data_IF_914097752264
#
_entry.id   IF_914097752264
#
_cell.length_a   1.000
_cell.length_b   1.000
_cell.length_c   1.000
_cell.angle_alpha   90.00
_cell.angle_beta   90.00
_cell.angle_gamma   90.00
#
_symmetry.space_group_name_H-M   'P 1'
#
loop_
_entity.id
_entity.type
_entity.pdbx_description
1 polymer ?
#
# COMPACT_ATOMS: atom_id res chain seq x y z
N UNK A 1 10.66 26.70 -7.63
CA UNK A 1 9.63 27.48 -7.82
C UNK A 1 8.72 26.26 -8.02
N UNK A 2 7.59 26.67 -7.44
CA UNK A 2 5.66 25.62 -7.18
C UNK A 2 5.38 25.39 -8.52
N UNK A 3 5.13 24.63 -9.76
CA UNK A 3 4.23 24.24 -10.55
C UNK A 3 3.43 23.48 -10.54
N UNK A 4 2.15 24.05 -10.71
CA UNK A 4 0.91 22.90 -10.89
C UNK A 4 1.19 22.37 -12.79
N UNK A 5 0.57 21.24 -12.21
CA UNK A 5 1.15 20.34 -13.51
C UNK A 5 -0.17 20.00 -13.83
N UNK A 6 -1.17 19.32 -13.03
CA UNK A 6 -2.11 19.01 -13.29
C UNK A 6 -3.51 18.94 -12.32
N UNK A 7 -4.49 19.20 -12.72
CA UNK A 7 -6.26 19.51 -11.99
C UNK A 7 -6.40 18.21 -12.48
N UNK A 8 -7.54 17.61 -11.77
CA UNK A 8 -8.40 16.14 -11.30
C UNK A 8 -9.85 16.62 -10.76
N UNK A 9 -10.67 16.43 -11.51
CA UNK A 9 -12.22 16.75 -10.76
C UNK A 9 -12.39 14.74 -10.71
N UNK A 10 -12.36 14.05 -9.37
CA UNK A 10 -13.37 13.04 -9.09
C UNK A 10 -14.03 12.63 -7.75
N UNK A 11 -15.14 12.30 -7.94
CA UNK A 11 -15.92 12.33 -6.92
C UNK A 11 -16.07 13.67 -5.99
N UNK A 12 -16.55 14.36 -6.55
CA UNK A 12 -16.54 15.72 -6.12
C UNK A 12 -15.37 16.72 -5.61
N UNK A 13 -14.38 15.84 -5.84
CA UNK A 13 -12.99 16.41 -5.28
C UNK A 13 -12.06 17.02 -6.19
N UNK A 14 -11.25 18.17 -5.49
CA UNK A 14 -10.33 18.25 -6.73
C UNK A 14 -9.13 18.04 -6.38
N UNK A 15 -8.23 17.30 -7.04
CA UNK A 15 -7.15 16.42 -7.20
C UNK A 15 -5.99 17.60 -7.62
N UNK A 16 -5.05 17.80 -6.92
CA UNK A 16 -3.92 19.47 -7.36
C UNK A 16 -2.40 18.42 -8.16
N UNK A 17 -2.06 17.98 -9.16
CA UNK A 17 -0.39 17.65 -8.32
C UNK A 17 0.30 18.31 -9.34
N UNK A 18 1.28 18.70 -8.34
CA UNK A 18 2.33 19.86 -8.02
C UNK A 18 3.74 19.25 -8.11
N UNK A 19 4.49 20.00 -9.18
CA UNK A 19 6.13 19.99 -9.20
C UNK A 19 6.59 20.92 -8.34
N UNK A 20 7.39 20.84 -7.19
CA UNK A 20 8.04 20.92 -6.03
C UNK A 20 9.66 21.90 -6.34
N UNK A 21 10.31 21.24 -7.98
CA UNK A 21 11.09 21.23 -8.56
C UNK A 21 12.30 20.27 -7.84
N UNK A 22 12.27 19.73 -6.76
CA UNK A 22 13.09 18.19 -5.85
C UNK A 22 11.78 17.07 -6.27
N UNK A 23 10.48 17.37 -5.90
CA UNK A 23 9.42 16.01 -5.58
C UNK A 23 8.15 17.01 -6.05
N UNK A 24 7.47 16.11 -6.40
CA UNK A 24 5.80 16.01 -6.94
C UNK A 24 5.17 15.82 -5.30
N UNK A 25 3.89 16.61 -5.36
CA UNK A 25 2.89 16.47 -4.87
C UNK A 25 1.83 16.56 -5.13
N UNK A 26 0.61 15.38 -4.63
CA UNK A 26 -0.35 15.10 -5.13
C UNK A 26 -1.32 15.92 -3.97
N UNK A 27 -2.16 16.97 -3.98
CA UNK A 27 -3.42 17.71 -2.90
C UNK A 27 -4.79 17.26 -3.23
N UNK A 28 -5.03 16.77 -2.32
CA UNK A 28 -6.72 16.56 -2.13
C UNK A 28 -7.65 17.52 -1.42
N UNK A 29 -8.00 18.72 -2.80
CA UNK A 29 -8.37 19.81 -2.47
C UNK A 29 -7.23 20.98 -1.91
N UNK A 30 -6.84 21.25 -0.47
CA UNK A 30 -5.71 21.85 0.21
C UNK A 30 -4.07 21.27 0.58
N UNK A 31 -4.92 19.76 0.80
CA UNK A 31 -4.32 18.99 1.63
C UNK A 31 -3.41 17.60 0.74
N UNK A 32 -2.32 17.92 1.36
CA UNK A 32 -0.99 16.74 0.69
C UNK A 32 -1.54 15.19 1.37
N UNK A 33 -1.68 14.77 0.07
CA UNK A 33 -2.15 13.15 -0.03
C UNK A 33 -0.96 12.12 -0.08
N UNK A 34 -0.12 12.82 -1.05
CA UNK A 34 1.12 11.86 -2.06
C UNK A 34 2.09 12.82 -1.71
N UNK A 35 3.56 12.08 -1.95
CA UNK A 35 4.85 13.05 -2.04
C UNK A 35 5.59 12.22 -2.61
N UNK A 36 6.51 12.46 -3.76
CA UNK A 36 7.10 11.31 -4.53
C UNK A 36 9.13 11.87 -3.94
N UNK A 37 8.81 12.52 -2.55
CA UNK A 37 10.07 13.04 -2.05
C UNK A 37 10.86 12.12 -1.59
N UNK A 38 10.63 11.12 -0.67
CA UNK A 38 11.13 10.07 0.16
C UNK A 38 10.41 8.99 -0.16
N UNK A 39 10.56 7.71 -1.37
CA UNK A 39 9.97 6.98 -1.72
C UNK A 39 10.64 5.54 -1.08
N UNK A 40 12.30 5.81 -0.66
CA UNK A 40 12.83 4.50 -0.26
C UNK A 40 12.08 3.68 0.61
N UNK A 41 11.41 3.54 1.68
CA UNK A 41 10.59 2.98 2.65
C UNK A 41 9.04 2.55 2.49
N UNK A 42 8.56 2.95 1.55
CA UNK A 42 7.63 2.76 0.73
C UNK A 42 8.27 1.14 -0.59
N UNK A 43 9.26 1.26 -1.22
CA UNK A 43 10.05 0.61 -1.89
C UNK A 43 10.99 -0.68 -0.83
N UNK A 44 11.32 -0.16 0.59
CA UNK A 44 11.30 -1.07 1.30
C UNK A 44 10.48 -2.31 1.92
N UNK A 45 8.98 -1.69 2.09
CA UNK A 45 7.96 -2.01 2.52
C UNK A 45 7.52 -3.05 1.11
N UNK A 46 7.37 -2.60 0.00
CA UNK A 46 7.18 -3.74 -1.07
C UNK A 46 7.59 -4.64 -1.08
N UNK A 47 9.06 -4.60 -0.99
CA UNK A 47 9.85 -5.52 -1.21
C UNK A 47 9.61 -6.96 -0.17
N UNK A 48 8.88 -6.49 0.73
CA UNK A 48 8.54 -7.37 2.43
C UNK A 48 7.38 -8.58 1.64
N UNK A 49 6.89 -8.04 -0.25
CA UNK A 49 6.53 -9.45 -0.45
C UNK A 49 6.97 -10.65 -0.80
N UNK A 50 8.27 -10.53 -0.99
CA UNK A 50 8.94 -11.73 -1.41
C UNK A 50 9.51 -12.28 -0.01
N UNK A 51 9.38 -11.90 0.88
CA UNK A 51 9.85 -12.40 2.65
C UNK A 51 8.45 -13.03 2.90
N UNK A 52 7.27 -12.04 2.92
CA UNK A 52 6.36 -12.86 3.47
C UNK A 52 5.06 -13.48 3.05
N UNK A 53 5.46 -13.92 1.75
CA UNK A 53 4.84 -14.68 1.07
C UNK A 53 5.56 -16.23 1.24
N UNK A 54 4.47 -17.11 1.16
CA UNK A 54 4.66 -18.92 1.66
C UNK A 54 5.80 -19.33 0.01
N UNK A 55 6.21 -19.93 0.06
CA UNK A 55 7.48 -20.82 -1.10
C UNK A 55 6.80 -21.31 -2.21
N UNK A 56 5.12 -20.75 -2.19
CA UNK A 56 4.17 -21.47 -3.39
C UNK A 56 4.07 -20.35 -4.17
N UNK A 57 4.18 -21.39 -5.74
CA UNK A 57 3.77 -20.66 -7.08
C UNK A 57 2.86 -21.69 -7.71
N UNK A 58 1.38 -20.73 -7.86
CA UNK A 58 1.49 -19.43 -8.02
C UNK A 58 1.07 -18.66 -7.08
N UNK A 59 1.96 -17.41 -6.41
CA UNK A 59 1.02 -16.82 -5.41
C UNK A 59 0.24 -15.68 -5.57
N UNK A 60 -0.28 -15.33 -4.78
CA UNK A 60 -1.64 -14.19 -4.98
C UNK A 60 -1.25 -13.26 -3.96
N UNK A 61 -1.32 -11.95 -4.40
CA UNK A 61 -0.67 -11.04 -3.28
C UNK A 61 -1.56 -9.62 -3.78
N UNK A 62 -2.05 -9.29 -2.78
CA UNK A 62 -2.72 -7.63 -2.38
C UNK A 62 -2.37 -6.80 -2.41
N UNK A 63 -2.56 -5.16 -3.14
CA UNK A 63 -1.52 -4.19 -2.42
C UNK A 63 -2.39 -3.39 -2.67
N UNK A 64 -3.06 -2.61 -1.06
CA UNK A 64 -3.92 -1.50 -0.89
C UNK A 64 -3.03 -0.17 -1.52
N UNK A 65 -3.81 0.70 -1.69
CA UNK A 65 -2.60 1.86 -2.44
C UNK A 65 -1.61 0.99 -3.24
N UNK A 66 -2.36 2.57 -4.36
CA UNK A 66 -1.07 2.76 -5.52
C UNK A 66 -0.29 3.62 -5.12
N UNK A 67 -0.62 4.90 -4.64
CA UNK A 67 0.51 6.23 -4.22
C UNK A 67 0.89 6.45 -5.75
N UNK A 68 2.59 6.66 -5.40
CA UNK A 68 3.41 6.69 -6.96
C UNK A 68 3.92 5.79 -7.48
N UNK A 69 3.51 4.75 -6.99
CA UNK A 69 3.61 3.34 -7.81
C UNK A 69 5.05 2.50 -7.21
N UNK A 70 5.55 3.07 -5.86
CA UNK A 70 7.02 2.80 -5.17
C UNK A 70 7.15 1.46 -4.97
N UNK A 71 5.78 1.17 -4.20
CA UNK A 71 5.19 -0.20 -3.23
C UNK A 71 4.90 -0.76 -4.36
N UNK A 72 4.52 -0.83 -5.31
CA UNK A 72 4.10 -1.86 -6.39
C UNK A 72 5.21 -2.12 -7.37
N UNK A 73 6.20 -1.55 -7.58
CA UNK A 73 7.46 -1.86 -8.38
C UNK A 73 8.39 -2.81 -7.42
N UNK A 74 8.44 -2.12 -6.58
CA UNK A 74 9.29 -3.15 -4.98
C UNK A 74 8.84 -4.76 -5.02
N UNK A 75 7.30 -4.44 -5.07
CA UNK A 75 6.91 -6.04 -4.77
C UNK A 75 6.94 -6.80 -5.83
N UNK A 76 6.67 -6.19 -7.70
CA UNK A 76 6.87 -7.20 -8.19
C UNK A 76 8.33 -7.48 -8.53
N UNK A 77 9.29 -6.62 -8.22
CA UNK A 77 10.95 -6.66 -8.00
C UNK A 77 11.46 -7.99 -6.92
N UNK A 78 10.62 -8.23 -6.31
CA UNK A 78 10.69 -9.00 -4.81
C UNK A 78 9.81 -10.34 -4.96
N UNK A 79 8.73 -10.71 -6.03
CA UNK A 79 8.19 -11.61 -6.85
C UNK A 79 8.33 -12.62 -7.41
N UNK A 80 7.64 -14.08 -8.02
CA UNK A 80 8.25 -14.79 -9.28
C UNK A 80 7.25 -13.95 -10.30
N UNK A 81 8.00 -14.47 -11.34
CA UNK A 81 6.70 -14.12 -12.77
C UNK A 81 5.66 -14.43 -12.87
N UNK A 82 5.28 -15.73 -11.82
CA UNK A 82 3.81 -16.62 -11.60
C UNK A 82 2.99 -15.80 -10.58
N UNK A 83 3.25 -15.13 -9.86
CA UNK A 83 2.81 -14.13 -9.21
C UNK A 83 1.63 -13.28 -9.40
N UNK A 84 0.43 -13.54 -9.34
CA UNK A 84 -0.92 -12.10 -9.42
C UNK A 84 -0.66 -11.24 -8.83
N UNK A 85 -0.70 -10.14 -8.83
CA UNK A 85 -0.54 -9.01 -7.80
C UNK A 85 -1.44 -7.96 -8.31
N UNK A 86 -2.28 -8.11 -7.30
CA UNK A 86 -3.68 -7.39 -7.25
C UNK A 86 -3.59 -5.95 -6.07
N UNK A 87 -3.99 -4.70 -6.94
CA UNK A 87 -3.50 -3.66 -7.01
C UNK A 87 -4.95 -2.91 -6.53
N UNK A 88 -5.29 -2.29 -5.34
CA UNK A 88 -6.24 -1.69 -4.96
C UNK A 88 -6.39 0.03 -4.74
N UNK A 89 -7.05 0.54 -5.62
CA UNK A 89 -6.84 1.92 -5.88
C UNK A 89 -8.00 2.65 -5.67
N UNK A 90 -8.14 3.51 -5.11
CA UNK A 90 -9.91 4.38 -4.70
C UNK A 90 -9.77 5.20 -5.75
N UNK A 91 -8.87 6.24 -6.18
CA UNK A 91 -8.49 7.09 -6.70
C UNK A 91 -8.09 6.85 -8.36
N UNK A 92 -8.82 6.97 -9.18
CA UNK A 92 -8.53 6.78 -10.79
C UNK A 92 -7.50 7.54 -11.01
N UNK A 93 -7.59 8.53 -10.59
CA UNK A 93 -6.78 9.78 -11.17
C UNK A 93 -5.07 9.30 -10.21
N UNK A 94 -4.90 8.95 -9.89
CA UNK A 94 -3.36 8.51 -8.82
C UNK A 94 -2.89 7.65 -9.54
N UNK A 95 -3.76 6.10 -11.08
CA UNK A 95 -3.36 5.98 -11.85
C UNK A 95 -3.56 6.04 -13.06
N UNK A 96 -3.20 7.41 -13.60
CA UNK A 96 -3.69 8.45 -14.71
C UNK A 96 -2.20 8.70 -14.50
N UNK A 97 -1.99 9.59 -13.16
CA UNK A 97 -0.88 10.35 -12.67
C UNK A 97 0.24 8.88 -13.02
N UNK A 98 0.49 7.88 -12.52
CA UNK A 98 1.39 6.82 -12.56
C UNK A 98 1.75 6.07 -13.41
N UNK A 99 0.70 6.28 -14.92
CA UNK A 99 0.83 6.05 -16.16
C UNK A 99 1.38 7.47 -17.03
N UNK A 100 0.82 8.31 -16.56
CA UNK A 100 1.32 9.60 -17.13
C UNK A 100 2.59 10.30 -16.49
N UNK A 101 2.40 11.69 -15.55
CA UNK A 101 3.16 12.73 -15.40
C UNK A 101 4.40 11.58 -14.14
N UNK A 102 3.92 10.77 -14.11
CA UNK A 102 4.64 10.29 -12.95
C UNK A 102 5.23 9.10 -13.33
N UNK A 103 5.11 8.71 -14.47
CA UNK A 103 5.71 7.31 -15.44
C UNK A 103 6.69 6.97 -14.84
N UNK A 104 7.74 8.25 -14.56
CA UNK A 104 9.73 7.92 -14.49
C UNK A 104 9.40 7.87 -13.26
N UNK A 105 8.65 7.40 -12.44
CA UNK A 105 8.75 7.29 -10.62
C UNK A 105 8.73 5.70 -10.45
N UNK A 106 7.75 4.87 -11.17
CA UNK A 106 7.32 3.40 -11.52
C UNK A 106 7.34 3.10 -13.04
N UNK A 107 8.24 3.36 -13.73
CA UNK A 107 7.98 2.68 -15.07
C UNK A 107 7.13 1.54 -15.79
N UNK A 108 6.37 1.92 -16.10
CA UNK A 108 5.55 0.25 -16.78
C UNK A 108 4.77 -0.67 -15.52
N UNK A 109 4.69 0.23 -14.69
CA UNK A 109 4.54 -0.84 -13.41
C UNK A 109 2.90 -1.09 -13.45
N UNK A 110 1.79 -0.49 -14.02
CA UNK A 110 0.64 -0.88 -14.18
C UNK A 110 0.66 -1.67 -15.58
N UNK A 111 1.57 -2.35 -16.65
CA UNK A 111 1.55 -2.43 -18.01
C UNK A 111 2.07 -3.95 -17.55
N UNK A 112 2.67 -4.48 -16.34
CA UNK A 112 3.35 -5.73 -16.01
C UNK A 112 1.89 -6.22 -15.88
N UNK A 113 2.35 -7.72 -16.71
CA UNK A 113 1.20 -8.32 -17.08
C UNK A 113 0.92 -9.47 -16.13
N UNK A 114 1.54 -9.25 -14.69
CA UNK A 114 1.36 -10.19 -13.38
C UNK A 114 0.15 -9.03 -12.76
N UNK A 115 -0.16 -8.01 -13.29
CA UNK A 115 -0.62 -6.68 -12.35
C UNK A 115 -2.37 -6.86 -12.81
N UNK A 116 -3.13 -6.24 -11.71
CA UNK A 116 -4.51 -6.39 -11.94
C UNK A 116 -4.90 -4.91 -10.98
N UNK A 117 -5.30 -4.27 -11.67
CA UNK A 117 -5.74 -3.08 -10.87
C UNK A 117 -7.27 -2.90 -10.96
N UNK A 118 -7.77 -3.00 -9.31
CA UNK A 118 -8.94 -2.38 -9.32
C UNK A 118 -9.28 -1.48 -8.28
N UNK A 119 -9.89 -0.69 -9.12
CA UNK A 119 -10.55 0.41 -8.66
C UNK A 119 -12.00 0.32 -7.65
N UNK A 120 -11.22 0.17 -6.52
CA UNK A 120 -12.52 0.11 -5.20
C UNK A 120 -11.64 0.61 -4.23
N UNK A 121 -12.57 0.26 -2.91
CA UNK A 121 -12.06 0.52 -1.83
C UNK A 121 -11.50 -0.67 -1.13
N UNK A 122 -10.80 -0.89 -0.82
CA UNK A 122 -9.20 -1.63 -0.32
C UNK A 122 -10.32 -3.05 0.58
N UNK A 123 -10.98 -2.02 1.97
CA UNK A 123 -11.49 -3.17 3.01
C UNK A 123 -12.71 -3.93 2.06
N UNK A 124 -13.31 -3.74 1.21
CA UNK A 124 -14.64 -4.12 0.59
C UNK A 124 -13.52 -5.46 -0.63
N UNK A 125 -12.77 -4.91 -1.24
CA UNK A 125 -11.92 -5.66 -1.75
C UNK A 125 -11.45 -6.87 -1.21
N UNK A 126 -10.50 -6.62 0.09
CA UNK A 126 -10.57 -7.81 0.96
C UNK A 126 -11.09 -8.66 0.97
N UNK A 127 -12.47 -8.27 1.55
CA UNK A 127 -13.85 -8.88 1.85
C UNK A 127 -13.98 -10.22 0.96
N UNK A 128 -13.64 -10.02 -0.25
CA UNK A 128 -14.25 -10.38 -1.70
C UNK A 128 -13.44 -11.50 -2.10
N UNK A 129 -12.00 -11.49 -1.23
CA UNK A 129 -11.18 -12.54 -1.57
C UNK A 129 -10.97 -13.35 -0.32
N UNK A 130 -9.98 -14.42 -1.27
CA UNK A 130 -9.71 -15.29 -0.17
C UNK A 130 -8.37 -16.01 -0.77
N UNK A 131 -7.71 -16.74 -0.27
CA UNK A 131 -6.99 -17.44 -0.41
C UNK A 131 -4.90 -16.73 -1.10
N UNK A 132 -5.34 -15.67 -0.50
CA UNK A 132 -4.33 -14.65 -0.93
C UNK A 132 -3.13 -15.27 0.48
N UNK A 133 -2.12 -14.95 -0.38
CA UNK A 133 -0.37 -15.09 0.32
C UNK A 133 0.09 -13.86 0.78
N UNK A 134 -0.30 -12.63 0.96
CA UNK A 134 -0.01 -11.57 1.41
C UNK A 134 -1.17 -10.28 1.32
N UNK A 135 -1.18 -9.47 2.00
CA UNK A 135 -1.64 -8.00 1.72
C UNK A 135 -0.99 -7.17 2.59
N UNK A 136 -0.18 -5.96 1.26
CA UNK A 136 0.34 -5.49 2.14
C UNK A 136 -0.98 -3.63 1.81
N UNK A 137 -0.72 -2.67 2.92
CA UNK A 137 -1.71 -1.68 2.75
C UNK A 137 -0.48 -0.61 2.84
N UNK A 138 -0.87 -0.05 2.08
CA UNK A 138 0.02 1.64 1.86
C UNK A 138 -0.76 2.29 1.45
N UNK A 139 -2.06 2.50 2.52
CA UNK A 139 -2.83 3.65 1.87
C UNK A 139 -3.05 5.01 2.79
N UNK A 140 -2.70 5.06 3.56
CA UNK A 140 -2.47 5.85 4.75
C UNK A 140 -0.78 6.00 5.52
N UNK A 141 -0.82 6.57 6.38
CA UNK A 141 0.17 7.10 7.60
C UNK A 141 0.07 5.85 8.62
N UNK A 142 -0.59 5.00 8.54
CA UNK A 142 -1.03 4.16 9.32
C UNK A 142 -1.83 3.92 10.54
N UNK A 143 -1.96 2.76 11.01
CA UNK A 143 -3.12 2.73 12.02
C UNK A 143 -3.34 3.97 12.70
N UNK A 144 -2.46 4.94 13.22
CA UNK A 144 -2.86 5.61 14.44
C UNK A 144 -3.36 7.33 13.30
N UNK A 145 -3.39 7.63 12.19
CA UNK A 145 -3.30 8.78 11.16
C UNK A 145 -4.15 8.13 10.10
N UNK A 146 -4.84 7.57 9.96
CA UNK A 146 -5.61 7.47 8.90
C UNK A 146 -6.39 8.54 8.22
N UNK A 147 -5.67 8.92 6.76
CA UNK A 147 -5.89 10.37 6.06
C UNK A 147 -6.94 10.75 5.75
N UNK A 148 -7.77 9.17 5.83
CA UNK A 148 -9.15 8.71 5.23
C UNK A 148 -10.02 8.51 6.41
N UNK A 149 -10.83 9.22 7.01
CA UNK A 149 -11.72 8.18 8.28
C UNK A 149 -12.31 7.14 7.81
N UNK A 150 -12.63 6.76 6.35
CA UNK A 150 -13.08 5.40 5.52
C UNK A 150 -12.15 4.46 6.29
N UNK A 151 -10.62 4.91 6.01
CA UNK A 151 -9.57 3.70 5.80
C UNK A 151 -9.43 3.43 7.83
N UNK A 152 -9.72 3.71 8.75
CA UNK A 152 -9.74 3.54 9.96
C UNK A 152 -10.67 2.46 10.25
N UNK A 153 -11.24 1.52 9.40
CA UNK A 153 -11.93 0.26 9.21
C UNK A 153 -10.83 -1.19 9.38
N UNK A 154 -10.27 -0.50 8.40
CA UNK A 154 -9.19 -1.59 8.55
C UNK A 154 -8.30 -1.58 9.21
N UNK A 155 -8.16 -1.06 10.57
CA UNK A 155 -7.51 -1.20 11.32
C UNK A 155 -8.40 -1.70 12.79
N UNK A 156 -9.78 -1.93 12.74
CA UNK A 156 -10.81 -2.49 13.62
C UNK A 156 -10.60 -3.85 13.40
N UNK A 157 -10.93 -4.32 14.71
CA UNK A 157 -10.85 -5.86 14.88
C UNK A 157 -12.01 -6.43 13.58
N UNK A 158 -12.76 -6.27 13.35
CA UNK A 158 -13.55 -6.14 12.10
C UNK A 158 -12.41 -6.27 10.76
N UNK A 159 -12.04 -5.63 10.70
CA UNK A 159 -10.95 -4.71 9.81
C UNK A 159 -9.85 -6.54 9.27
N UNK A 160 -9.30 -6.57 10.54
CA UNK A 160 -8.21 -7.17 10.85
C UNK A 160 -8.77 -9.11 10.47
N UNK A 161 -9.87 -9.30 10.94
CA UNK A 161 -10.96 -10.14 11.08
C UNK A 161 -11.18 -10.96 9.17
N UNK A 162 -11.16 -9.49 8.56
CA UNK A 162 -11.69 -9.92 7.15
C UNK A 162 -9.98 -9.94 6.42
N UNK A 163 -8.97 -9.25 6.90
CA UNK A 163 -7.76 -9.76 6.28
C UNK A 163 -6.88 -10.52 6.70
N UNK A 164 -7.66 -11.29 8.26
CA UNK A 164 -7.17 -12.71 8.46
C UNK A 164 -7.65 -13.72 7.56
N UNK A 165 -8.98 -13.41 7.20
CA UNK A 165 -9.62 -14.75 6.90
C UNK A 165 -9.76 -14.78 5.23
N UNK A 166 -9.50 -13.59 4.43
CA UNK A 166 -8.85 -13.46 3.16
C UNK A 166 -7.60 -14.24 2.51
N UNK A 167 -6.90 -14.25 3.74
CA UNK A 167 -5.06 -15.03 3.65
C UNK A 167 -5.33 -16.46 3.62
N UNK A 168 -4.42 -17.04 3.15
CA UNK A 168 -4.13 -18.60 3.33
C UNK A 168 -3.22 -18.74 4.85
N UNK A 169 -3.54 -19.70 5.26
CA UNK A 169 -2.68 -20.41 6.46
C UNK A 169 -1.33 -20.10 6.16
N UNK A 170 -0.34 -19.31 6.77
CA UNK A 170 0.93 -19.31 6.66
C UNK A 170 1.27 -17.91 5.97
N UNK A 171 -0.52 -17.10 5.31
CA UNK A 171 -0.12 -16.28 4.37
C UNK A 171 0.66 -14.53 6.00
N UNK A 172 0.46 -13.51 5.32
CA UNK A 172 1.18 -12.37 6.00
C UNK A 172 0.37 -10.98 5.32
N UNK A 173 0.26 -10.09 6.96
CA UNK A 173 -0.77 -8.99 6.08
C UNK A 173 0.34 -8.19 7.27
N UNK A 174 0.78 -6.98 6.25
CA UNK A 174 1.29 -6.20 6.59
C UNK A 174 0.91 -4.12 6.33
N UNK A 175 1.16 -3.84 7.28
CA UNK A 175 1.09 -2.11 7.39
C UNK A 175 1.93 -1.25 7.27
N UNK A 176 1.85 -0.18 6.47
CA UNK A 176 3.15 0.51 6.13
C UNK A 176 2.58 1.58 7.71
N UNK A 177 3.53 2.46 8.18
CA UNK A 177 3.28 3.59 8.91
C UNK A 177 3.63 4.30 8.97
N UNK A 178 3.94 5.42 8.82
CA UNK A 178 5.13 6.81 8.78
C UNK A 178 4.97 7.24 10.47
N UNK A 179 4.29 6.86 11.37
CA UNK A 179 4.45 7.19 12.77
C UNK A 179 4.00 5.62 13.76
N UNK A 180 5.09 5.90 14.90
CA UNK A 180 4.97 4.52 16.05
C UNK A 180 3.45 4.57 16.15
N UNK A 181 2.93 3.20 15.78
CA UNK A 181 1.50 2.44 16.48
C UNK A 181 1.89 1.18 16.98
N UNK A 182 2.80 0.84 18.45
CA UNK A 182 3.13 -0.33 18.91
C UNK A 182 1.84 -0.98 19.15
N UNK A 183 0.60 0.13 19.88
CA UNK A 183 -0.71 -0.69 19.98
C UNK A 183 -1.39 -1.87 19.62
N UNK A 184 -1.25 -1.36 18.03
CA UNK A 184 -1.31 -1.74 17.03
C UNK A 184 -1.16 -3.18 16.84
N UNK A 185 0.47 -3.57 17.83
CA UNK A 185 0.91 -5.34 17.62
C UNK A 185 -0.36 -5.99 18.67
N UNK A 186 -1.03 -5.25 19.63
CA UNK A 186 -2.27 -6.34 20.72
C UNK A 186 -2.85 -6.71 19.65
N UNK A 187 -3.53 -5.02 18.72
CA UNK A 187 -5.05 -5.81 17.85
C UNK A 187 -4.33 -6.91 16.75
N UNK A 188 -3.17 -6.95 16.34
CA UNK A 188 -3.14 -8.22 15.99
C UNK A 188 -3.14 -9.43 16.52
N UNK A 189 -2.80 -9.56 17.69
CA UNK A 189 -2.82 -10.84 18.05
C UNK A 189 -4.33 -11.14 18.89
N UNK A 190 -4.87 -10.25 19.08
CA UNK A 190 -6.03 -10.75 19.00
C UNK A 190 -6.88 -10.99 18.08
N UNK A 191 -6.61 -10.25 16.75
CA UNK A 191 -7.08 -10.95 15.38
C UNK A 191 -6.88 -12.44 14.66
N UNK A 192 -6.27 -12.73 15.70
CA UNK A 192 -5.48 -14.15 15.65
C UNK A 192 -3.63 -14.12 15.15
N UNK A 193 -3.07 -13.13 14.41
CA UNK A 193 -1.85 -12.84 13.50
C UNK A 193 -1.18 -13.18 14.70
N UNK A 194 0.19 -13.74 14.58
CA UNK A 194 1.50 -13.76 14.95
C UNK A 194 2.34 -12.09 14.52
N UNK A 195 2.46 -10.81 15.48
CA UNK A 195 2.92 -9.96 15.19
C UNK A 195 4.11 -9.75 15.01
N UNK A 196 4.72 -8.83 14.57
CA UNK A 196 6.16 -8.26 14.41
C UNK A 196 5.87 -6.81 13.84
N UNK A 197 7.70 -6.28 13.93
CA UNK A 197 7.55 -5.05 13.16
C UNK A 197 8.86 -5.09 12.54
N UNK A 198 8.95 -4.32 11.15
CA UNK A 198 9.99 -4.07 10.93
C UNK A 198 10.26 -3.00 10.27
N UNK A 199 11.50 -2.08 11.24
CA UNK A 199 11.91 -0.44 10.78
C UNK A 199 12.20 -0.76 9.44
N UNK A 200 11.57 0.28 9.09
CA UNK A 200 11.82 0.60 7.69
C UNK A 200 12.79 2.16 7.27
N UNK A 201 13.77 2.02 6.62
CA UNK A 201 14.57 3.42 6.73
C UNK A 201 14.56 4.18 5.50
N UNK A 202 14.80 5.56 5.55
CA UNK A 202 14.75 6.55 4.22
C UNK A 202 16.68 7.31 4.77
N UNK A 203 17.74 6.86 3.97
CA UNK A 203 18.49 7.75 4.32
C UNK A 203 19.48 7.05 5.38
N UNK A 204 19.11 5.47 5.37
CA UNK A 204 20.18 5.24 6.78
C UNK A 204 18.69 5.54 8.05
N UNK A 205 17.99 6.61 7.88
CA UNK A 205 17.59 6.54 9.33
C UNK A 205 15.85 5.76 9.20
N UNK A 206 15.77 5.34 10.39
CA UNK A 206 14.04 4.58 10.75
C UNK A 206 13.39 6.38 9.98
N UNK A 207 12.53 5.89 9.35
CA UNK A 207 11.64 6.69 8.81
C UNK A 207 9.73 6.44 8.83
N UNK A 208 9.76 5.27 8.94
CA UNK A 208 8.49 4.16 9.00
C UNK A 208 8.91 2.87 9.55
N UNK A 209 7.30 2.29 9.74
CA UNK A 209 7.49 1.41 10.13
C UNK A 209 6.76 -0.06 9.34
N UNK A 210 7.11 -0.86 9.21
CA UNK A 210 6.20 -2.34 8.82
C UNK A 210 5.37 -2.98 10.01
N UNK A 211 4.42 -2.93 10.20
CA UNK A 211 3.59 -3.73 11.45
C UNK A 211 2.84 -4.91 10.49
N UNK A 212 3.55 -6.09 10.23
CA UNK A 212 3.27 -7.35 10.06
C UNK A 212 2.46 -8.50 10.57
N UNK A 213 1.49 -8.82 10.26
CA UNK A 213 0.99 -10.26 11.10
C UNK A 213 0.92 -11.48 10.93
N UNK A 214 1.79 -11.99 10.89
CA UNK A 214 1.60 -13.64 10.05
C UNK A 214 0.15 -14.06 10.50
N UNK A 215 -0.26 -14.93 9.11
CA UNK A 215 -1.43 -15.87 9.86
C UNK A 215 -0.72 -17.13 10.04
N UNK A 216 -0.98 -17.95 11.52
CA UNK A 216 -0.61 -19.28 11.61
C UNK A 216 -0.82 -20.25 10.88
N UNK A 217 0.06 -21.46 10.68
CA UNK A 217 -0.33 -22.50 9.56
C UNK A 217 -1.03 -23.13 10.04
#
# INVERSE_FOLDING_TARGET
VVAVVRVLEEAGQTLVLRDLGTHHELLLGQTPILSSKALETERTFGALAGVVRNDRSPASILIGGLGFGATLAAALAAVGPETRVIVVEKLRAVAEIVRGELAHVAPGVLDDPRVELVHADVAEEIGRRSDLDAILLDVDNGPGWASFRTNARLYTQAGLRLAFDALRPGGAYAVWSGYPADTFLAELRKAGFAPSIVPLHERGVVRARAYVGKRPG
#
